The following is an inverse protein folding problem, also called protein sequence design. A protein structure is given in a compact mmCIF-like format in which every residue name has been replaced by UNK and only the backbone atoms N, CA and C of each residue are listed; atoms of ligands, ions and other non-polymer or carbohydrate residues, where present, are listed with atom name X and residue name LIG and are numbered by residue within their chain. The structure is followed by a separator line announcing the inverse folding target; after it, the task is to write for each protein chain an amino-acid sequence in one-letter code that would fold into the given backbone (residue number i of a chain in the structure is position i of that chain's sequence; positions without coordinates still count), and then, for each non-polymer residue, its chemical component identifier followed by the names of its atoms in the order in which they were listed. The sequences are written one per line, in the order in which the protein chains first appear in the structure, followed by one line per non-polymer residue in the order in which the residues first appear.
data_IF_084158266182
#
_entry.id   IF_084158266182
#
_cell.length_a   1.000
_cell.length_b   1.000
_cell.length_c   1.000
_cell.angle_alpha   90.00
_cell.angle_beta   90.00
_cell.angle_gamma   90.00
#
_symmetry.space_group_name_H-M   'P 1'
#
loop_
_entity.id
_entity.type
_entity.pdbx_description
1 polymer ?
#
# COMPACT_ATOMS: atom_id res chain seq x y z
N UNK A 1 11.64 8.21 15.40
CA UNK A 1 11.26 7.80 14.37
C UNK A 1 10.19 6.95 15.09
N UNK A 2 8.81 7.43 14.51
CA UNK A 2 8.17 5.96 14.74
C UNK A 2 8.22 4.61 14.62
N UNK A 3 8.32 3.74 15.30
CA UNK A 3 8.43 2.37 14.70
C UNK A 3 7.20 1.43 14.77
N UNK A 4 6.77 1.05 13.36
CA UNK A 4 5.84 0.09 13.05
C UNK A 4 5.53 -0.59 14.19
N UNK A 5 4.04 -0.53 15.24
CA UNK A 5 4.16 -1.25 16.30
C UNK A 5 4.45 -3.03 15.55
N UNK A 6 4.96 -4.09 16.05
CA UNK A 6 5.61 -5.37 15.49
C UNK A 6 4.37 -6.08 14.51
N UNK A 7 3.95 -6.08 15.34
CA UNK A 7 2.23 -6.68 14.39
C UNK A 7 1.87 -6.49 12.95
N UNK A 8 1.74 -5.19 13.20
CA UNK A 8 1.75 -4.46 11.79
C UNK A 8 2.82 -4.26 10.80
N UNK A 9 4.08 -4.60 11.39
CA UNK A 9 5.12 -4.45 10.55
C UNK A 9 5.00 -6.05 10.18
N UNK A 10 5.05 -7.16 10.90
CA UNK A 10 4.75 -8.11 10.42
C UNK A 10 3.58 -8.80 9.48
N UNK A 11 2.44 -7.93 9.40
CA UNK A 11 1.53 -7.82 8.14
C UNK A 11 1.99 -7.31 6.77
N UNK A 12 2.64 -5.94 7.07
CA UNK A 12 2.40 -5.34 6.03
C UNK A 12 3.88 -6.13 4.92
N UNK A 13 4.95 -7.07 5.96
CA UNK A 13 6.24 -7.82 5.68
C UNK A 13 5.85 -9.04 4.80
N UNK A 14 4.73 -9.59 5.06
CA UNK A 14 4.27 -11.07 4.26
C UNK A 14 3.22 -10.19 3.34
N UNK A 15 2.70 -9.19 3.07
CA UNK A 15 2.15 -8.67 1.85
C UNK A 15 2.45 -8.42 0.82
N UNK A 16 3.90 -7.64 1.46
CA UNK A 16 4.91 -7.12 0.03
C UNK A 16 5.63 -8.47 -0.37
N UNK A 17 6.10 -9.43 0.57
CA UNK A 17 6.47 -10.70 -0.17
C UNK A 17 5.76 -11.59 -0.66
N UNK A 18 4.46 -11.27 -0.59
CA UNK A 18 3.48 -11.84 -1.51
C UNK A 18 2.99 -11.49 -2.77
N UNK A 19 3.13 -9.72 -2.85
CA UNK A 19 3.11 -9.46 -3.59
C UNK A 19 4.36 -9.31 -4.67
N UNK A 20 5.71 -9.32 -4.33
CA UNK A 20 7.07 -9.27 -5.07
C UNK A 20 6.56 -10.44 -5.92
N UNK A 21 5.96 -11.57 -5.68
CA UNK A 21 5.93 -12.58 -6.53
C UNK A 21 5.27 -12.54 -7.97
N UNK A 22 4.15 -11.65 -7.77
CA UNK A 22 3.54 -11.40 -8.98
C UNK A 22 3.77 -10.26 -9.83
N UNK A 23 3.90 -11.08 -11.15
CA UNK A 23 4.27 -10.58 -12.48
C UNK A 23 3.66 -9.15 -12.67
N UNK A 24 2.27 -9.00 -12.39
CA UNK A 24 1.61 -7.90 -12.71
C UNK A 24 1.78 -6.58 -11.87
N UNK A 25 2.60 -6.87 -10.53
CA UNK A 25 2.73 -5.54 -9.58
C UNK A 25 3.93 -5.16 -9.65
N UNK A 26 4.07 -3.91 -10.36
CA UNK A 26 4.84 -3.03 -10.42
C UNK A 26 6.01 -2.48 -9.27
N UNK A 27 5.04 -1.93 -8.26
CA UNK A 27 5.36 -1.49 -7.41
C UNK A 27 4.18 -1.41 -5.74
N UNK A 28 4.96 -1.03 -4.85
CA UNK A 28 3.50 -0.74 -3.18
C UNK A 28 4.26 0.23 -2.65
N UNK A 29 3.22 0.85 -2.37
CA UNK A 29 3.62 2.29 -1.37
C UNK A 29 2.94 2.45 -0.28
N UNK A 30 3.52 2.67 1.05
CA UNK A 30 2.47 3.09 1.89
C UNK A 30 2.23 4.69 2.14
N UNK A 31 0.66 5.11 2.04
CA UNK A 31 0.79 6.43 1.97
C UNK A 31 -0.51 5.96 3.21
N UNK A 32 -1.11 7.60 3.91
CA UNK A 32 -1.98 7.29 4.69
C UNK A 32 -1.33 8.10 5.95
N UNK A 33 -2.23 7.72 7.38
CA UNK A 33 -1.58 8.09 8.59
C UNK A 33 -0.26 7.48 9.00
N UNK A 34 0.03 6.39 8.42
CA UNK A 34 0.94 5.44 9.03
C UNK A 34 2.47 6.03 8.25
N UNK A 35 2.17 6.86 7.01
CA UNK A 35 3.39 7.27 6.28
C UNK A 35 3.69 8.78 7.14
N UNK A 36 2.55 9.21 7.38
CA UNK A 36 2.38 10.45 7.81
C UNK A 36 3.30 10.68 9.41
N UNK A 37 3.11 9.29 10.00
CA UNK A 37 3.31 9.15 11.48
C UNK A 37 2.77 10.30 12.59
N UNK A 38 1.04 10.22 11.81
CA UNK A 38 -0.19 10.41 12.59
C UNK A 38 -1.13 9.30 13.09
N UNK A 39 -0.89 8.44 12.73
CA UNK A 39 -1.86 7.08 13.05
C UNK A 39 -2.22 7.06 14.18
N UNK A 40 -3.40 6.14 14.24
CA UNK A 40 -3.70 5.70 16.13
C UNK A 40 -3.47 4.08 15.81
N UNK A 41 -3.89 3.65 16.81
CA UNK A 41 -4.31 2.64 17.25
C UNK A 41 -5.59 1.70 16.12
N UNK A 42 -6.63 2.42 16.09
CA UNK A 42 -7.97 2.11 15.15
C UNK A 42 -7.65 2.81 13.79
N UNK A 43 -6.23 3.19 13.37
CA UNK A 43 -5.85 3.55 11.76
C UNK A 43 -5.94 2.17 11.08
N UNK A 44 -6.41 2.79 9.68
CA UNK A 44 -6.57 1.32 8.66
C UNK A 44 -5.15 1.58 8.55
N UNK A 45 -4.67 0.38 7.02
CA UNK A 45 -3.52 0.41 6.27
C UNK A 45 -3.39 0.57 5.03
N UNK A 46 -3.27 2.00 4.14
CA UNK A 46 -3.25 2.19 3.02
C UNK A 46 -2.10 2.28 2.36
N UNK A 47 -2.20 1.06 1.55
CA UNK A 47 -1.39 0.53 0.30
C UNK A 47 -1.60 0.94 -0.90
N UNK A 48 -0.91 1.70 -1.61
CA UNK A 48 -0.81 2.02 -3.47
C UNK A 48 -0.57 1.12 -3.83
N UNK A 49 -0.83 0.15 -4.26
CA UNK A 49 -0.03 -0.49 -5.79
C UNK A 49 0.12 0.00 -6.61
N UNK A 50 0.68 -0.44 -7.62
CA UNK A 50 0.73 -0.07 -8.93
C UNK A 50 1.29 -0.96 -9.81
N UNK A 51 -0.14 -1.62 -10.42
CA UNK A 51 -0.49 -2.78 -11.41
C UNK A 51 0.21 -2.11 -12.84
N UNK A 52 1.29 -3.31 -13.28
CA UNK A 52 1.49 -3.46 -14.77
C UNK A 52 0.68 -3.69 -15.96
N UNK A 53 -0.29 -4.06 -15.26
CA UNK A 53 -1.67 -5.23 -16.06
C UNK A 53 -2.42 -4.14 -16.83
N UNK A 54 -2.66 -4.68 -18.14
CA UNK A 54 -3.61 -4.14 -19.03
C UNK A 54 -5.04 -2.77 -18.83
N UNK A 55 -4.98 -3.14 -17.54
CA UNK A 55 -6.94 -2.60 -16.98
C UNK A 55 -6.25 -1.60 -16.73
N UNK A 56 -7.57 -0.64 -16.95
CA UNK A 56 -7.57 0.51 -17.16
C UNK A 56 -8.07 1.53 -16.15
N UNK A 57 -8.57 0.50 -15.07
CA UNK A 57 -9.42 1.19 -14.01
C UNK A 57 -8.57 1.06 -12.56
N UNK A 58 -8.94 2.25 -12.00
CA UNK A 58 -8.79 1.96 -10.22
C UNK A 58 -9.84 1.40 -9.87
N UNK A 59 -9.43 0.65 -8.54
CA UNK A 59 -10.14 -0.33 -7.62
C UNK A 59 -9.46 -0.37 -6.28
N UNK A 60 -10.14 -0.41 -5.51
CA UNK A 60 -9.91 -0.66 -3.66
C UNK A 60 -10.33 -1.97 -3.52
N UNK A 61 -8.76 -3.03 -2.81
CA UNK A 61 -9.71 -4.12 -2.37
C UNK A 61 -9.70 -3.83 -0.66
N UNK A 62 -10.49 -3.73 -0.24
CA UNK A 62 -10.22 -4.20 1.47
C UNK A 62 -9.71 -5.55 2.21
N UNK A 63 -9.24 -5.41 2.75
CA UNK A 63 -9.12 -7.34 3.53
C UNK A 63 -8.80 -6.71 4.89
N UNK A 64 -9.29 -7.85 6.64
CA UNK A 64 -8.63 -7.80 7.06
C UNK A 64 -7.66 -8.96 7.75
N UNK A 65 -6.67 -7.99 8.55
CA UNK A 65 -6.02 -9.44 8.61
C UNK A 65 -5.37 -9.51 10.39
N UNK A 66 -6.06 -10.56 11.27
CA UNK A 66 -6.13 -10.44 12.11
C UNK A 66 -6.74 -9.47 12.99
N UNK A 67 -7.27 -8.59 12.55
CA UNK A 67 -8.53 -7.53 12.74
C UNK A 67 -7.54 -6.19 12.56
N UNK A 68 -6.53 -6.48 11.45
CA UNK A 68 -5.65 -4.81 11.00
C UNK A 68 -6.79 -4.56 9.87
N UNK A 69 -7.36 -3.66 9.18
CA UNK A 69 -8.20 -3.29 8.38
C UNK A 69 -6.80 -3.07 7.16
N UNK A 70 -6.70 -3.47 5.58
CA UNK A 70 -5.86 -2.67 4.80
C UNK A 70 -6.61 -2.73 3.82
N UNK A 71 -6.32 -1.22 3.22
CA UNK A 71 -7.12 -0.67 1.95
C UNK A 71 -5.48 -1.01 0.84
N UNK A 72 -6.08 -1.73 -0.27
CA UNK A 72 -5.17 -1.90 -1.13
C UNK A 72 -5.46 -1.24 -2.32
N UNK A 73 -5.17 0.19 -3.01
CA UNK A 73 -5.42 0.67 -3.96
C UNK A 73 -4.93 0.00 -5.04
N UNK A 74 -5.31 -0.29 -5.95
CA UNK A 74 -4.78 -0.37 -7.28
C UNK A 74 -4.96 0.22 -8.40
N UNK A 75 -3.95 0.91 -9.07
CA UNK A 75 -4.03 1.88 -10.37
C UNK A 75 -2.96 1.49 -11.23
N UNK A 76 -3.28 1.68 -12.27
CA UNK A 76 -2.31 1.38 -13.47
C UNK A 76 -0.92 2.30 -13.41
N UNK A 77 -0.14 1.35 -13.33
CA UNK A 77 1.42 2.47 -13.40
C UNK A 77 1.35 3.36 -14.36
N UNK A 78 1.02 3.41 -15.85
CA UNK A 78 1.00 4.31 -16.26
C UNK A 78 0.19 6.35 -16.18
N UNK A 79 -0.65 5.96 -15.34
CA UNK A 79 -0.80 7.11 -14.39
C UNK A 79 -0.10 7.98 -13.67
N UNK A 80 1.12 7.50 -13.26
CA UNK A 80 2.58 7.78 -12.05
C UNK A 80 3.32 8.51 -13.62
N UNK A 81 3.33 9.58 -13.73
CA UNK A 81 3.90 10.74 -14.83
C UNK A 81 5.24 11.14 -14.31
N UNK A 82 5.33 10.75 -13.09
CA UNK A 82 6.88 10.65 -13.27
C UNK A 82 6.92 11.70 -11.29
N UNK A 83 8.53 11.78 -10.88
CA UNK A 83 8.23 12.56 -9.25
C UNK A 83 8.17 14.02 -10.29
N UNK A 84 7.58 15.02 -9.01
CA UNK A 84 7.03 15.96 -9.16
C UNK A 84 7.92 16.80 -7.74
N UNK A 85 8.92 17.27 -8.92
CA UNK A 85 9.39 18.27 -8.04
C UNK A 85 8.80 19.31 -6.88
N UNK A 86 9.22 19.61 -5.69
CA UNK A 86 8.61 20.20 -4.86
C UNK A 86 9.27 22.35 -5.70
N UNK A 87 7.83 22.89 -4.60
CA UNK A 87 7.77 24.34 -5.37
C UNK A 87 8.98 24.91 -4.03
#
# INVERSE_FOLDING_TARGET
MMRLPEKIRRTLERIVKEMRVKENVYGVGLFGSWSRGDATPSSDIDLLTLDDGSSSYEYTKRIEIRGLLIDLDHIPKRWIQGPIPPE
#
